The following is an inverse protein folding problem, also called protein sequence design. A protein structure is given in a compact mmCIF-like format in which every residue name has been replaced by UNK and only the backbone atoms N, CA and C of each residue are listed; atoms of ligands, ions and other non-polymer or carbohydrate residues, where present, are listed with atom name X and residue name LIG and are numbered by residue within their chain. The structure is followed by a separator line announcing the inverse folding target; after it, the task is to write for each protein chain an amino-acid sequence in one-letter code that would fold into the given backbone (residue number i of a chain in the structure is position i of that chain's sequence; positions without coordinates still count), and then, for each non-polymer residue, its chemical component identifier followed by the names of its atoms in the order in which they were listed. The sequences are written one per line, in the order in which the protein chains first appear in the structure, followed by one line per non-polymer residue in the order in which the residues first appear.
data_IF_525505580421
#
_entry.id   IF_525505580421
#
_cell.length_a   1.000
_cell.length_b   1.000
_cell.length_c   1.000
_cell.angle_alpha   90.00
_cell.angle_beta   90.00
_cell.angle_gamma   90.00
#
_symmetry.space_group_name_H-M   'P 1'
#
loop_
_entity.id
_entity.type
_entity.pdbx_description
1 polymer ?
#
# COMPACT_ATOMS: atom_id res chain seq x y z
N UNK A 1 -4.51 3.29 -6.39
CA UNK A 1 -3.88 3.22 -4.99
C UNK A 1 -4.00 1.70 -5.24
N UNK A 2 -2.61 1.22 -4.17
CA UNK A 2 -2.22 -0.47 -4.22
C UNK A 2 -2.70 -0.68 -2.97
N UNK A 3 -3.45 -1.52 -3.04
CA UNK A 3 -4.05 -2.47 -1.50
C UNK A 3 -2.98 -3.60 -1.03
N UNK A 4 -2.67 -3.58 0.49
CA UNK A 4 -1.79 -4.26 1.00
C UNK A 4 -1.76 -5.47 0.75
N UNK A 5 -2.16 -6.43 0.36
CA UNK A 5 -2.37 -7.24 0.10
C UNK A 5 -1.73 -7.94 -1.33
N UNK A 6 -1.79 -7.13 -2.03
CA UNK A 6 -0.95 -6.87 -3.78
C UNK A 6 0.36 -7.23 -3.23
N UNK A 7 0.99 -6.47 -2.39
CA UNK A 7 2.27 -6.10 -1.66
C UNK A 7 2.87 -7.39 -0.92
N UNK A 8 2.00 -7.63 0.46
CA UNK A 8 1.99 -9.09 0.62
C UNK A 8 2.10 -10.56 -0.46
N UNK A 9 1.42 -10.67 -0.88
CA UNK A 9 1.06 -11.38 -2.17
C UNK A 9 2.81 -11.18 -3.02
N UNK A 10 3.21 -10.56 -3.19
CA UNK A 10 4.45 -10.67 -3.96
C UNK A 10 5.74 -11.06 -2.72
N UNK A 11 6.10 -9.79 -1.63
CA UNK A 11 6.43 -10.25 -0.42
C UNK A 11 6.92 -11.44 -0.06
N UNK A 12 5.17 -12.50 0.12
CA UNK A 12 5.43 -13.73 0.18
C UNK A 12 5.06 -14.65 -0.59
N UNK A 13 4.80 -14.66 -2.09
CA UNK A 13 4.63 -15.41 -2.72
C UNK A 13 3.11 -16.14 -2.33
N UNK A 14 2.11 -15.48 -2.23
CA UNK A 14 1.13 -15.74 -1.73
C UNK A 14 0.18 -16.25 -2.85
N UNK A 15 0.14 -17.48 -3.25
CA UNK A 15 -1.31 -17.87 -4.45
C UNK A 15 -2.60 -17.78 -3.48
N UNK A 16 -3.65 -17.33 -4.80
CA UNK A 16 -3.42 -17.49 -6.11
C UNK A 16 -3.13 -16.25 -6.88
N UNK A 17 -2.96 -15.36 -5.75
CA UNK A 17 -3.03 -13.62 -6.97
C UNK A 17 -1.49 -13.40 -7.10
N UNK A 18 -0.56 -14.38 -6.60
CA UNK A 18 0.88 -13.81 -6.41
C UNK A 18 1.11 -13.07 -7.57
N UNK A 19 0.88 -14.18 -8.85
CA UNK A 19 1.46 -13.58 -10.46
C UNK A 19 0.70 -12.20 -10.73
N UNK A 20 -0.71 -12.06 -10.34
CA UNK A 20 -1.11 -10.64 -10.88
C UNK A 20 -0.59 -9.68 -9.96
N UNK A 21 -0.43 -9.84 -8.68
CA UNK A 21 0.27 -8.93 -8.31
C UNK A 21 1.83 -8.68 -8.41
N UNK A 22 2.56 -9.78 -9.06
CA UNK A 22 3.93 -9.72 -9.06
C UNK A 22 3.79 -8.58 -10.64
N UNK A 23 3.09 -9.09 -11.72
CA UNK A 23 2.66 -7.98 -12.71
C UNK A 23 2.48 -6.63 -12.65
N UNK A 24 1.41 -6.56 -11.37
CA UNK A 24 1.25 -5.16 -11.38
C UNK A 24 2.27 -3.99 -11.06
N UNK A 25 3.09 -5.23 -9.83
CA UNK A 25 4.24 -4.54 -9.45
C UNK A 25 5.20 -4.21 -10.11
N UNK A 26 5.59 -4.76 -11.08
CA UNK A 26 6.49 -4.97 -12.22
C UNK A 26 6.20 -3.64 -13.30
N UNK A 27 5.26 -3.41 -13.33
CA UNK A 27 4.91 -2.53 -14.32
C UNK A 27 4.68 -1.01 -13.36
N UNK A 28 4.54 -1.47 -12.45
CA UNK A 28 4.98 -0.31 -11.44
C UNK A 28 6.27 0.68 -11.17
N UNK A 29 7.32 -0.53 -11.07
CA UNK A 29 8.71 -0.18 -11.28
C UNK A 29 9.22 0.10 -11.85
N UNK A 30 8.91 -0.55 -13.34
CA UNK A 30 8.97 0.13 -14.60
C UNK A 30 8.24 1.60 -15.07
N UNK A 31 7.92 2.35 -14.47
CA UNK A 31 7.32 3.10 -14.71
C UNK A 31 6.08 3.43 -15.77
N UNK A 32 5.61 2.40 -16.09
CA UNK A 32 4.45 1.95 -16.90
C UNK A 32 2.88 2.77 -15.99
N UNK A 33 3.15 2.52 -14.97
CA UNK A 33 1.96 2.66 -14.30
C UNK A 33 2.70 3.56 -12.77
N UNK A 34 1.71 4.53 -12.37
CA UNK A 34 1.81 5.16 -11.10
C UNK A 34 1.38 4.56 -9.95
N UNK A 35 2.52 3.41 -9.15
CA UNK A 35 1.81 3.29 -7.58
C UNK A 35 1.95 4.13 -6.98
N UNK A 36 0.58 4.32 -6.28
CA UNK A 36 0.20 4.99 -4.85
C UNK A 36 -0.22 4.21 -3.65
N UNK A 37 0.60 4.67 -2.56
CA UNK A 37 0.35 3.71 -0.88
C UNK A 37 -0.30 4.75 -0.31
N UNK A 38 -1.33 4.34 0.33
CA UNK A 38 -1.58 5.50 1.67
C UNK A 38 -0.48 4.98 3.05
N UNK A 39 -0.22 6.52 3.60
CA UNK A 39 0.66 6.41 4.80
C UNK A 39 0.53 5.18 5.66
N UNK A 40 -1.06 4.56 5.96
CA UNK A 40 -1.57 3.77 6.92
C UNK A 40 -0.82 2.09 6.09
N UNK A 41 -1.12 2.08 4.72
CA UNK A 41 -0.73 0.80 4.38
C UNK A 41 1.19 0.56 4.80
N UNK A 42 2.04 1.59 4.56
CA UNK A 42 3.06 1.55 5.30
C UNK A 42 3.34 0.59 6.07
N UNK A 43 2.76 1.71 7.30
CA UNK A 43 2.70 0.88 9.06
C UNK A 43 2.25 -0.11 8.55
N UNK A 44 1.44 -0.62 8.16
CA UNK A 44 0.57 -2.21 7.94
C UNK A 44 1.51 -3.00 7.62
N UNK A 45 2.14 -2.58 6.51
CA UNK A 45 3.30 -3.59 5.37
C UNK A 45 4.15 -3.85 7.23
N UNK A 46 4.87 -2.73 7.59
CA UNK A 46 5.73 -2.79 8.62
C UNK A 46 5.25 -4.03 9.64
N UNK A 47 4.09 -3.65 9.76
CA UNK A 47 3.79 -4.80 11.05
C UNK A 47 3.71 -6.29 10.66
N UNK A 48 3.14 -6.41 9.53
CA UNK A 48 2.69 -7.67 8.60
C UNK A 48 4.23 -8.50 8.71
N UNK A 49 4.44 -7.71 7.86
CA UNK A 49 6.24 -7.96 7.16
C UNK A 49 7.05 -8.47 8.07
N UNK A 50 6.99 -7.94 9.34
CA UNK A 50 8.03 -7.77 10.68
C UNK A 50 7.77 -9.30 11.08
N UNK A 51 6.62 -9.44 11.29
CA UNK A 51 5.66 -10.95 11.77
C UNK A 51 6.81 -12.42 10.95
N UNK A 52 6.64 -12.18 9.84
CA UNK A 52 6.99 -13.22 8.33
C UNK A 52 8.09 -13.63 8.12
N UNK A 53 8.89 -12.21 7.95
CA UNK A 53 9.71 -11.69 7.11
C UNK A 53 11.03 -11.65 8.24
N UNK A 54 10.60 -10.95 10.06
CA UNK A 54 11.88 -10.57 10.43
C UNK A 54 11.72 -9.12 10.22
N UNK A 55 12.53 -8.35 11.03
CA UNK A 55 12.24 -6.63 11.06
C UNK A 55 13.17 -6.52 10.10
N UNK A 56 14.00 -6.66 9.96
CA UNK A 56 15.66 -6.13 9.24
C UNK A 56 15.17 -6.09 7.42
N UNK A 57 14.35 -7.22 7.10
CA UNK A 57 14.14 -7.91 5.93
C UNK A 57 12.54 -6.73 5.46
N UNK A 58 11.76 -6.57 6.47
CA UNK A 58 10.54 -5.80 6.22
C UNK A 58 10.98 -4.23 6.40
N UNK A 59 11.75 -4.16 7.13
CA UNK A 59 12.50 -2.57 6.58
C UNK A 59 13.39 -2.20 5.20
N UNK A 60 13.92 -3.00 5.06
CA UNK A 60 14.79 -3.53 3.50
C UNK A 60 13.23 -3.09 2.36
N UNK A 61 12.66 -3.69 2.47
CA UNK A 61 11.48 -3.76 1.28
C UNK A 61 10.49 -2.47 1.45
N UNK A 62 10.33 -2.00 2.77
CA UNK A 62 9.74 -0.74 2.51
C UNK A 62 10.23 0.08 1.99
N UNK A 63 11.98 0.37 2.61
CA UNK A 63 12.75 1.33 1.74
C UNK A 63 12.27 1.20 0.13
N UNK A 64 12.29 0.09 -0.23
CA UNK A 64 12.55 0.15 -1.96
C UNK A 64 10.74 0.38 -2.20
N UNK A 65 10.12 -0.19 -1.38
CA UNK A 65 8.68 0.85 -1.61
C UNK A 65 8.64 2.35 -1.94
N UNK A 66 9.29 3.01 -0.88
CA UNK A 66 9.05 4.70 -0.71
C UNK A 66 10.04 4.91 -1.82
N UNK A 67 10.89 4.08 -2.60
CA UNK A 67 11.37 4.90 -4.15
C UNK A 67 10.70 4.59 -5.29
N UNK A 68 9.71 3.67 -5.33
CA UNK A 68 8.88 3.06 -6.32
C UNK A 68 7.46 3.72 -6.34
N UNK A 69 6.58 3.88 -5.21
CA UNK A 69 5.64 4.32 -4.62
C UNK A 69 5.28 6.08 -4.54
N UNK A 70 4.48 6.88 -4.99
CA UNK A 70 3.84 8.16 -4.59
C UNK A 70 3.08 7.36 -3.31
N UNK A 71 3.52 8.38 -1.80
CA UNK A 71 3.05 8.50 -0.92
C UNK A 71 1.87 9.18 -0.59
N UNK A 72 0.47 8.73 -0.24
CA UNK A 72 -0.35 9.78 0.05
C UNK A 72 -0.10 10.82 1.50
N UNK A 73 -0.89 11.86 1.58
CA UNK A 73 -0.38 12.78 2.65
C UNK A 73 -1.55 12.70 3.76
N UNK A 74 -1.62 12.66 4.65
CA UNK A 74 -2.44 12.09 5.38
C UNK A 74 -2.46 14.13 5.89
N UNK A 75 -3.66 14.06 6.21
CA UNK A 75 -4.24 15.76 6.95
C UNK A 75 -5.48 15.56 8.07
N UNK A 76 -5.69 16.51 8.65
CA UNK A 76 -7.18 16.40 9.15
C UNK A 76 -8.07 16.66 8.55
N UNK A 77 -7.89 17.79 7.14
CA UNK A 77 -9.36 17.50 6.31
C UNK A 77 -9.28 16.40 5.10
N UNK A 78 -8.08 15.83 5.21
CA UNK A 78 -8.99 14.33 4.52
C UNK A 78 -9.13 13.49 5.32
N UNK A 79 -9.49 13.74 7.22
CA UNK A 79 -10.05 12.76 7.46
C UNK A 79 -11.40 13.52 7.44
N UNK A 80 -11.50 14.46 7.44
CA UNK A 80 -12.62 15.33 7.50
C UNK A 80 -13.73 14.65 6.19
N UNK A 81 -13.03 15.06 5.25
CA UNK A 81 -13.76 14.91 4.15
C UNK A 81 -14.50 12.99 4.07
N UNK A 82 -13.52 12.11 4.66
CA UNK A 82 -13.55 10.61 4.98
C UNK A 82 -14.96 10.96 5.66
N UNK A 83 -15.53 11.49 7.04
CA UNK A 83 -15.84 11.63 7.50
C UNK A 83 -17.52 11.95 7.43
N UNK A 84 -16.89 12.93 5.93
CA UNK A 84 -18.28 13.56 5.45
C UNK A 84 -18.90 13.05 3.96
N UNK A 85 -18.11 11.42 3.76
CA UNK A 85 -18.04 10.96 2.79
C UNK A 85 -19.74 9.85 3.02
N UNK A 86 -20.20 9.64 2.02
CA UNK A 86 -21.77 8.69 2.04
C UNK A 86 -20.86 7.28 1.74
N UNK A 87 -19.19 7.35 1.71
CA UNK A 87 -18.81 6.04 1.70
C UNK A 87 -18.73 5.12 2.88
N UNK A 88 -19.33 4.03 3.16
CA UNK A 88 -19.72 3.48 4.28
C UNK A 88 -18.38 2.76 4.86
N UNK A 89 -17.51 2.11 3.79
CA UNK A 89 -16.38 1.89 4.72
C UNK A 89 -15.11 2.79 5.11
N UNK A 90 -14.51 3.25 6.34
CA UNK A 90 -14.06 4.41 6.27
C UNK A 90 -13.02 4.53 5.99
N UNK A 91 -11.92 3.49 5.48
CA UNK A 91 -10.64 3.12 5.03
C UNK A 91 -11.01 3.37 3.77
N UNK A 92 -11.85 3.07 3.02
CA UNK A 92 -12.14 3.36 1.78
C UNK A 92 -12.42 4.79 1.83
N UNK A 93 -13.24 5.27 2.13
CA UNK A 93 -13.59 7.17 2.42
C UNK A 93 -11.92 7.86 2.44
N UNK A 94 -11.59 7.36 3.79
CA UNK A 94 -9.84 8.10 3.45
C UNK A 94 -8.90 7.62 2.58
N UNK A 95 -9.32 6.76 1.48
CA UNK A 95 -8.51 6.36 0.99
C UNK A 95 -8.44 7.38 -0.68
N UNK A 96 -9.90 7.52 -0.82
CA UNK A 96 -10.38 8.11 -1.48
C UNK A 96 -10.19 10.11 -1.87
N UNK A 97 -10.06 10.10 -0.26
CA UNK A 97 -9.90 11.25 0.00
C UNK A 97 -8.17 11.85 0.14
N UNK A 98 -7.34 10.61 -0.06
CA UNK A 98 -6.07 11.11 -0.06
C UNK A 98 -5.63 10.95 -1.51
N UNK A 99 -6.44 10.77 -2.71
CA UNK A 99 -6.12 10.50 -3.71
C UNK A 99 -6.76 11.48 -5.07
#
# INVERSE_FOLDING_TARGET
MVDTNVILDVWLSREPHWRESARLMANIECRELRGFLCPTTVTTLHYLGKKVLGEKRARELLLQLLQIFEIGVLSPEVFRQALESDIADFEDAVIEAVS
#
